data_IF_329082604863
#
_entry.id   IF_329082604863
#
_cell.length_a   1.000
_cell.length_b   1.000
_cell.length_c   1.000
_cell.angle_alpha   90.00
_cell.angle_beta   90.00
_cell.angle_gamma   90.00
#
_symmetry.space_group_name_H-M   'P 1'
#
loop_
_entity.id
_entity.type
_entity.pdbx_description
1 polymer ?
#
# COMPACT_ATOMS: atom_id res chain seq x y z
N UNK A 1 6.04 -13.75 16.67
CA UNK A 1 7.17 -13.32 15.71
C UNK A 1 8.49 -13.76 16.61
N UNK A 2 9.32 -14.23 16.81
CA UNK A 2 10.49 -14.70 17.41
C UNK A 2 11.31 -13.15 17.80
N UNK A 3 11.92 -13.05 18.40
CA UNK A 3 12.76 -11.94 18.72
C UNK A 3 14.09 -12.00 17.73
N UNK A 4 14.80 -12.42 17.16
CA UNK A 4 15.57 -12.73 16.36
C UNK A 4 15.03 -11.80 14.39
N UNK A 5 14.04 -12.75 14.36
CA UNK A 5 13.38 -12.09 13.49
C UNK A 5 12.97 -10.92 13.42
N UNK A 6 12.51 -10.46 14.30
CA UNK A 6 11.66 -8.76 14.49
C UNK A 6 13.57 -8.05 14.40
N UNK A 7 14.60 -8.46 14.91
CA UNK A 7 15.67 -7.83 14.55
C UNK A 7 16.41 -7.83 13.29
N UNK A 8 16.20 -8.89 12.69
CA UNK A 8 16.95 -9.04 11.37
C UNK A 8 15.80 -8.11 10.20
N UNK A 9 14.29 -8.08 10.34
CA UNK A 9 13.81 -7.12 9.88
C UNK A 9 13.77 -5.90 10.56
N UNK A 10 14.23 -5.33 11.25
CA UNK A 10 14.68 -3.80 11.68
C UNK A 10 15.91 -2.87 11.04
N UNK A 11 16.91 -4.11 10.62
CA UNK A 11 18.18 -3.69 10.49
C UNK A 11 18.35 -2.70 9.23
N UNK A 12 17.65 -2.85 8.70
CA UNK A 12 17.73 -1.64 7.21
C UNK A 12 17.76 -0.13 8.09
N UNK A 13 17.00 0.00 9.17
CA UNK A 13 16.81 1.06 10.12
C UNK A 13 17.80 1.83 11.21
N UNK A 14 18.94 0.59 11.00
CA UNK A 14 20.15 1.17 11.66
C UNK A 14 21.03 2.20 10.76
N UNK A 15 21.15 2.24 9.78
CA UNK A 15 21.92 2.51 8.32
C UNK A 15 21.14 3.99 8.17
N UNK A 16 19.79 3.81 8.27
CA UNK A 16 18.87 5.17 7.48
C UNK A 16 18.91 6.24 7.96
N UNK A 17 18.21 7.43 7.79
CA UNK A 17 18.60 8.49 8.46
C UNK A 17 16.64 8.11 9.04
N UNK A 18 16.02 8.96 10.55
CA UNK A 18 14.77 8.62 10.71
C UNK A 18 13.57 8.42 9.83
N UNK A 19 12.40 7.92 10.13
CA UNK A 19 11.39 7.61 9.21
C UNK A 19 9.99 7.72 10.31
N UNK A 20 9.09 8.33 9.62
CA UNK A 20 7.70 8.22 10.39
C UNK A 20 6.92 7.08 9.83
N UNK A 21 7.29 6.45 9.07
CA UNK A 21 6.59 5.07 8.34
C UNK A 21 7.27 3.77 8.62
N UNK A 22 7.42 2.73 8.56
CA UNK A 22 8.36 1.72 7.94
C UNK A 22 7.02 0.30 7.81
N UNK A 23 6.91 -0.36 6.89
CA UNK A 23 6.49 -1.31 6.45
C UNK A 23 7.29 -2.26 5.41
N UNK A 24 7.08 -3.98 6.10
CA UNK A 24 7.91 -5.06 5.14
C UNK A 24 6.64 -5.60 4.60
N UNK A 25 7.42 -6.11 3.00
CA UNK A 25 6.23 -6.52 2.41
C UNK A 25 6.71 -7.45 1.50
N UNK A 26 5.57 -7.82 0.45
CA UNK A 26 6.37 -9.21 -0.45
C UNK A 26 6.71 -10.72 0.54
N UNK A 27 7.69 -11.50 -0.38
CA UNK A 27 7.99 -12.89 -0.62
C UNK A 27 8.63 -13.01 1.30
N UNK A 28 9.46 -11.86 1.69
CA UNK A 28 9.74 -12.43 3.08
C UNK A 28 8.63 -11.86 4.11
N UNK A 29 7.52 -11.74 4.11
CA UNK A 29 6.59 -12.59 4.92
C UNK A 29 5.75 -13.89 5.05
N UNK A 30 6.43 -15.04 3.81
CA UNK A 30 5.93 -16.22 3.50
C UNK A 30 6.34 -17.02 4.54
N UNK A 31 5.63 -17.74 5.44
CA UNK A 31 5.77 -18.51 6.45
C UNK A 31 7.00 -19.70 5.64
N UNK A 32 6.95 -19.64 4.44
CA UNK A 32 7.74 -21.04 3.87
C UNK A 32 9.21 -20.47 2.88
N UNK A 33 8.89 -18.65 3.22
CA UNK A 33 10.61 -18.73 2.50
C UNK A 33 11.40 -18.60 3.68
N UNK A 34 12.30 -19.60 3.92
CA UNK A 34 13.33 -19.59 4.35
C UNK A 34 14.65 -19.42 3.56
N UNK A 35 14.68 -18.91 2.84
CA UNK A 35 15.66 -17.97 2.15
C UNK A 35 16.45 -16.63 2.31
N UNK A 36 17.38 -16.64 3.37
CA UNK A 36 17.83 -16.00 3.78
C UNK A 36 18.67 -14.50 2.70
N UNK A 37 18.82 -15.33 1.53
CA UNK A 37 18.84 -14.39 0.08
C UNK A 37 18.12 -13.39 -0.53
N UNK A 38 16.98 -14.23 0.12
CA UNK A 38 15.95 -13.11 -0.62
C UNK A 38 15.54 -11.37 -0.10
N UNK A 39 15.62 -11.19 -1.22
CA UNK A 39 15.39 -9.54 -1.01
C UNK A 39 14.47 -8.93 -0.38
N UNK A 40 14.50 -7.99 1.08
CA UNK A 40 13.54 -7.30 1.69
C UNK A 40 13.18 -6.48 1.25
N UNK A 41 11.37 -6.19 0.99
CA UNK A 41 10.77 -4.98 0.31
C UNK A 41 10.44 -4.18 1.86
N UNK A 42 10.75 -3.20 1.62
CA UNK A 42 10.29 -1.75 2.47
C UNK A 42 9.66 -0.54 1.85
N UNK A 43 8.60 0.04 2.56
CA UNK A 43 7.93 1.09 2.48
C UNK A 43 8.65 1.74 3.61
N UNK A 44 9.27 3.30 3.17
CA UNK A 44 9.65 4.02 4.14
C UNK A 44 8.76 5.57 3.94
N UNK A 45 7.84 5.69 5.15
CA UNK A 45 7.15 7.33 4.78
C UNK A 45 7.79 8.44 5.31
N UNK A 46 8.21 9.73 4.84
CA UNK A 46 8.90 10.77 5.52
C UNK A 46 8.26 11.95 5.38
N UNK A 47 8.61 12.72 5.64
CA UNK A 47 8.10 14.45 6.17
C UNK A 47 8.09 14.97 4.47
N UNK A 48 9.63 14.88 4.15
CA UNK A 48 9.77 15.85 2.90
C UNK A 48 11.11 14.24 2.43
N UNK A 49 10.53 13.94 1.40
CA UNK A 49 11.38 13.05 0.41
C UNK A 49 12.44 14.02 0.23
N UNK A 50 12.58 15.06 -0.35
CA UNK A 50 14.07 15.39 -0.86
C UNK A 50 14.83 15.64 0.26
N UNK A 51 14.20 16.80 1.16
CA UNK A 51 15.31 16.58 2.27
C UNK A 51 15.48 15.23 2.78
N UNK A 52 14.90 14.32 3.20
CA UNK A 52 15.09 13.14 3.09
C UNK A 52 16.51 12.67 1.98
N UNK A 53 16.65 12.63 1.22
CA UNK A 53 17.33 12.00 0.25
C UNK A 53 18.58 12.53 0.40
N UNK A 54 18.34 14.44 0.16
CA UNK A 54 19.78 15.64 0.06
C UNK A 54 21.00 15.35 0.43
N UNK A 55 21.83 15.66 0.30
CA UNK A 55 23.73 15.76 0.49
C UNK A 55 23.49 17.02 1.68
N UNK A 56 23.81 17.53 2.88
CA UNK A 56 23.50 19.03 3.75
C UNK A 56 25.34 18.64 3.67
N UNK A 57 25.77 19.14 2.61
CA UNK A 57 27.56 20.10 3.02
C UNK A 57 26.72 21.45 3.85
N UNK A 58 27.39 20.85 5.33
CA UNK A 58 27.21 22.61 6.07
C UNK A 58 28.59 22.62 6.08
N UNK A 59 29.29 23.08 5.68
CA UNK A 59 30.51 23.82 5.81
C UNK A 59 30.41 25.08 7.03
N UNK A 60 30.42 24.86 7.99
CA UNK A 60 30.77 26.02 8.86
C UNK A 60 30.18 27.31 9.29
N UNK A 61 29.12 27.03 10.12
CA UNK A 61 28.90 27.81 11.26
C UNK A 61 27.64 27.39 12.47
N UNK A 62 28.12 27.38 13.82
CA UNK A 62 27.30 27.29 14.79
C UNK A 62 26.46 26.29 15.21
N UNK A 63 27.14 25.49 15.95
CA UNK A 63 26.62 24.88 17.31
C UNK A 63 25.39 24.61 17.81
N UNK A 64 24.32 24.71 17.21
CA UNK A 64 22.57 24.38 17.66
C UNK A 64 22.60 23.00 16.92
N UNK A 65 22.83 22.76 15.68
CA UNK A 65 22.22 21.49 15.41
C UNK A 65 22.51 20.28 14.32
N UNK A 66 23.55 19.23 15.32
CA UNK A 66 24.66 18.41 15.25
C UNK A 66 24.33 17.13 14.99
N UNK A 67 23.01 17.06 14.07
CA UNK A 67 22.16 15.97 13.86
C UNK A 67 21.51 15.36 12.95
N UNK A 68 21.54 15.71 11.89
CA UNK A 68 21.08 16.04 10.36
C UNK A 68 22.12 15.06 9.53
N UNK A 69 22.58 14.10 9.13
CA UNK A 69 23.07 13.32 8.06
C UNK A 69 21.88 13.28 7.36
N UNK A 70 21.69 12.73 6.02
CA UNK A 70 20.74 12.83 5.22
C UNK A 70 21.35 11.46 4.31
N UNK A 71 20.46 10.45 4.13
CA UNK A 71 20.63 9.59 2.93
C UNK A 71 21.94 9.65 2.10
N UNK A 72 21.84 9.99 0.96
CA UNK A 72 22.71 10.59 0.42
C UNK A 72 24.08 10.13 0.64
N UNK A 73 24.14 11.13 2.42
CA UNK A 73 25.98 11.38 2.59
C UNK A 73 25.81 9.72 3.41
N UNK A 74 25.24 9.75 3.78
CA UNK A 74 25.24 7.94 4.62
C UNK A 74 25.59 7.12 3.75
N UNK A 75 24.89 6.88 2.64
CA UNK A 75 24.75 5.69 1.71
C UNK A 75 24.75 5.95 0.32
N UNK A 76 25.60 6.75 -0.16
CA UNK A 76 26.00 7.21 -1.26
C UNK A 76 25.76 6.13 -2.70
N UNK A 77 26.67 5.04 -1.97
CA UNK A 77 26.43 3.52 -3.24
C UNK A 77 25.22 3.23 -3.61
N UNK A 78 23.79 3.34 -2.29
CA UNK A 78 22.47 2.93 -2.94
C UNK A 78 21.81 3.56 -3.73
N UNK A 79 22.96 4.78 -4.74
CA UNK A 79 22.11 5.50 -5.88
C UNK A 79 22.80 5.26 -6.65
N UNK A 80 22.31 5.46 -8.40
CA UNK A 80 22.76 5.01 -9.53
C UNK A 80 24.32 5.88 -9.93
N UNK A 81 25.00 5.81 -10.00
CA UNK A 81 26.16 6.88 -10.23
C UNK A 81 25.91 7.89 -11.07
N UNK A 82 24.86 7.88 -12.01
CA UNK A 82 24.90 9.16 -13.08
C UNK A 82 24.07 10.67 -12.26
N UNK A 83 23.00 9.55 -11.05
CA UNK A 83 22.11 10.37 -10.95
C UNK A 83 22.88 10.83 -9.47
N UNK A 84 23.77 10.63 -8.87
CA UNK A 84 24.56 11.22 -7.99
C UNK A 84 25.71 12.77 -8.25
N UNK A 85 25.97 12.25 -9.64
CA UNK A 85 26.79 13.23 -10.42
C UNK A 85 25.87 14.44 -11.37
N UNK A 86 24.55 14.19 -11.81
CA UNK A 86 23.86 15.41 -12.49
C UNK A 86 22.75 16.21 -11.77
N UNK A 87 22.11 15.53 -10.93
CA UNK A 87 21.19 15.86 -10.55
C UNK A 87 20.68 16.27 -8.48
N UNK A 88 21.58 15.19 -8.59
CA UNK A 88 21.40 15.12 -6.44
C UNK A 88 19.72 14.80 -6.15
N UNK A 89 19.31 15.46 -5.10
CA UNK A 89 18.11 14.43 -4.28
C UNK A 89 17.08 15.65 -5.33
N UNK A 90 17.25 16.31 -5.72
CA UNK A 90 16.40 17.39 -6.62
C UNK A 90 15.49 16.53 -7.35
N UNK A 91 16.59 16.14 -8.57
CA UNK A 91 15.94 15.24 -9.72
C UNK A 91 15.33 14.04 -9.01
N UNK A 92 16.13 13.51 -8.22
CA UNK A 92 15.14 12.28 -7.20
C UNK A 92 13.88 12.09 -7.13
N UNK A 93 14.02 13.47 -6.74
CA UNK A 93 12.44 13.87 -6.15
C UNK A 93 11.37 13.88 -7.40
N UNK A 94 12.07 14.60 -8.44
CA UNK A 94 11.05 15.42 -9.41
C UNK A 94 10.90 14.07 -10.56
N UNK A 95 11.86 13.30 -10.75
CA UNK A 95 11.68 11.94 -11.29
C UNK A 95 10.24 11.02 -10.40
N UNK A 96 10.14 11.04 -9.52
CA UNK A 96 9.33 10.46 -8.49
C UNK A 96 7.51 10.57 -8.68
N UNK A 97 7.71 12.03 -8.47
CA UNK A 97 6.95 12.96 -8.29
C UNK A 97 5.75 13.21 -9.41
N UNK A 98 6.57 13.62 -10.47
CA UNK A 98 6.18 13.98 -12.12
C UNK A 98 5.97 12.77 -13.08
N UNK A 99 6.71 11.52 -12.80
CA UNK A 99 6.88 10.37 -13.52
C UNK A 99 6.44 9.24 -13.16
N UNK A 100 6.59 9.30 -11.77
CA UNK A 100 6.71 8.41 -10.80
C UNK A 100 5.54 7.53 -10.20
N UNK A 101 4.86 6.75 -9.50
CA UNK A 101 3.54 6.32 -8.58
C UNK A 101 4.11 7.22 -7.33
N UNK A 102 5.10 8.18 -6.95
CA UNK A 102 5.46 9.08 -5.91
C UNK A 102 5.77 8.26 -4.93
N UNK A 103 6.92 7.10 -5.49
CA UNK A 103 7.21 6.89 -4.82
C UNK A 103 9.14 6.38 -5.18
N UNK A 104 9.95 6.88 -4.75
CA UNK A 104 11.52 6.21 -5.05
C UNK A 104 12.12 5.10 -4.31
N UNK A 105 12.36 4.50 -5.14
CA UNK A 105 12.65 2.56 -5.12
C UNK A 105 14.88 2.61 -5.43
N UNK A 106 15.07 2.56 -4.17
CA UNK A 106 16.37 1.64 -3.66
C UNK A 106 16.58 0.42 -3.82
N UNK A 107 16.81 -0.13 -4.71
CA UNK A 107 17.10 -1.73 -4.85
C UNK A 107 18.52 -2.31 -4.80
N UNK A 108 18.14 -3.57 -4.28
CA UNK A 108 19.73 -4.48 -4.20
C UNK A 108 20.77 -3.44 -2.81
N UNK A 109 19.90 -3.04 -1.48
CA UNK A 109 20.82 -2.42 -0.81
C UNK A 109 21.40 -4.08 -0.07
N UNK A 110 22.49 -3.91 -0.16
CA UNK A 110 22.93 -5.19 0.90
C UNK A 110 23.49 -4.62 2.67
N UNK A 111 23.17 -5.08 3.58
CA UNK A 111 23.63 -4.57 4.95
C UNK A 111 23.06 -6.46 5.93
N UNK A 112 24.13 -6.41 6.37
CA UNK A 112 24.94 -7.61 7.13
C UNK A 112 24.17 -8.88 6.94
N UNK A 113 24.71 -9.34 5.55
CA UNK A 113 24.36 -10.23 4.66
C UNK A 113 22.96 -10.02 4.72
N UNK A 114 22.03 -9.10 4.62
CA UNK A 114 20.86 -9.08 4.14
C UNK A 114 20.38 -8.43 3.23
N UNK A 115 19.95 -8.73 1.99
CA UNK A 115 19.83 -7.63 0.57
C UNK A 115 18.18 -7.32 0.94
N UNK A 116 18.07 -5.87 0.61
CA UNK A 116 17.35 -4.75 1.13
C UNK A 116 16.85 -4.30 -0.59
N UNK A 117 15.17 -3.37 -0.55
CA UNK A 117 14.62 -3.00 -0.97
C UNK A 117 13.77 -1.88 -0.63
N UNK A 118 14.01 -0.47 -0.73
CA UNK A 118 13.08 0.41 -0.01
C UNK A 118 12.83 1.10 -0.74
N UNK A 119 11.43 1.62 -0.57
CA UNK A 119 10.89 2.76 -1.23
C UNK A 119 10.62 4.40 -0.42
N UNK A 120 10.92 5.25 -0.94
CA UNK A 120 10.85 6.26 -0.02
C UNK A 120 9.45 7.18 -0.74
N UNK A 121 8.51 7.83 0.55
CA UNK A 121 7.43 8.07 0.04
C UNK A 121 6.96 9.52 1.33
N UNK A 122 6.62 10.81 0.46
CA UNK A 122 6.01 11.40 1.64
C UNK A 122 4.99 10.80 2.10
N UNK A 123 4.77 11.24 3.56
CA UNK A 123 3.90 10.86 4.68
C UNK A 123 2.41 11.49 4.20
N UNK A 124 2.28 12.66 3.90
CA UNK A 124 0.54 13.37 3.36
C UNK A 124 0.72 12.75 1.82
N UNK A 125 1.58 12.11 1.10
CA UNK A 125 1.24 11.31 -0.68
C UNK A 125 0.49 9.92 -0.22
N UNK A 126 1.17 9.22 0.94
CA UNK A 126 0.60 8.11 1.62
C UNK A 126 -1.05 8.08 2.43
N UNK A 127 -0.73 8.84 3.13
CA UNK A 127 -2.40 9.55 3.49
C UNK A 127 -3.09 9.70 2.61
N UNK A 128 -2.91 10.84 1.87
CA UNK A 128 -4.02 10.66 0.63
C UNK A 128 -4.45 9.87 0.15
N UNK A 129 -3.02 8.83 -0.40
CA UNK A 129 -3.73 7.99 -1.13
C UNK A 129 -4.39 6.08 -0.15
N UNK A 130 -4.18 6.33 1.00
CA UNK A 130 -5.06 5.29 1.77
C UNK A 130 -6.12 5.72 1.93
N UNK A 131 -6.51 6.96 2.28
CA UNK A 131 -7.63 7.32 2.21
C UNK A 131 -8.54 7.86 0.95
N UNK A 132 -7.69 8.14 0.10
CA UNK A 132 -8.56 8.44 -1.36
C UNK A 132 -8.57 7.69 -2.70
N UNK A 133 -7.59 6.80 -2.41
CA UNK A 133 -6.57 6.07 -3.66
C UNK A 133 -6.59 7.01 -4.84
N UNK A 134 -5.96 8.00 -4.74
CA UNK A 134 -5.68 9.08 -5.26
C UNK A 134 -4.59 8.80 -6.68
N UNK A 135 -3.51 7.65 -6.40
CA UNK A 135 -2.64 6.91 -7.13
C UNK A 135 -3.04 5.59 -6.89
N UNK A 136 -3.84 4.94 -6.14
CA UNK A 136 -4.17 3.76 -5.97
C UNK A 136 -2.75 2.89 -5.75
N UNK A 137 -1.54 3.29 -5.67
CA UNK A 137 -0.34 2.45 -5.97
C UNK A 137 0.12 1.54 -4.19
N UNK A 138 0.05 2.63 -3.08
CA UNK A 138 0.24 2.35 -1.67
C UNK A 138 -1.34 1.89 -0.63
N UNK A 139 -2.23 2.19 -1.32
CA UNK A 139 -3.36 1.91 -1.00
C UNK A 139 -3.69 0.48 -1.14
N UNK A 140 -2.96 0.32 -2.32
CA UNK A 140 -3.37 -1.17 -3.02
C UNK A 140 -2.20 -2.06 -2.70
N UNK A 141 -0.92 -1.49 -2.10
CA UNK A 141 -0.40 -2.30 -1.33
C UNK A 141 -0.99 -2.30 -0.26
N UNK A 142 -1.67 -1.65 0.82
CA UNK A 142 -2.12 -1.84 1.93
C UNK A 142 -2.86 -2.61 2.25
N UNK A 143 -3.70 -2.97 0.96
CA UNK A 143 -4.85 -4.06 1.15
C UNK A 143 -4.64 -4.72 1.31
N UNK A 144 -3.01 -5.37 1.29
CA UNK A 144 -2.46 -6.68 1.15
C UNK A 144 -1.37 -6.80 2.78
N UNK A 145 -1.25 -8.27 3.36
CA UNK A 145 -0.94 -8.11 4.26
C UNK A 145 0.88 -7.32 4.59
N UNK A 146 1.03 -7.02 5.19
CA UNK A 146 2.22 -6.13 5.38
C UNK A 146 2.74 -5.84 7.04
N UNK A 147 3.91 -6.15 7.20
CA UNK A 147 4.51 -5.78 8.67
C UNK A 147 4.90 -4.89 8.69
N UNK A 148 4.19 -3.96 9.54
CA UNK A 148 4.45 -2.71 10.17
C UNK A 148 5.61 -2.53 11.17
N UNK A 149 6.37 -1.58 11.00
CA UNK A 149 7.44 -1.45 11.81
C UNK A 149 7.61 -0.50 12.65
N UNK A 150 7.34 0.96 12.51
CA UNK A 150 7.26 2.11 12.65
C UNK A 150 5.93 2.35 11.97
N UNK A 151 5.16 3.78 12.72
CA UNK A 151 4.12 4.19 12.61
C UNK A 151 3.85 5.17 13.27
N UNK A 152 4.31 6.20 13.08
CA UNK A 152 4.43 7.67 14.29
C UNK A 152 2.67 8.65 13.62
N UNK A 153 2.31 7.93 12.83
CA UNK A 153 0.94 9.01 12.55
C UNK A 153 0.13 7.81 12.62
N UNK A 154 -0.40 6.63 13.00
CA UNK A 154 -1.28 5.52 13.19
C UNK A 154 -1.97 5.31 11.73
N UNK A 155 -1.42 4.91 10.67
CA UNK A 155 -1.17 4.84 9.49
C UNK A 155 -2.31 3.32 9.32
N UNK A 156 -1.58 2.25 10.34
CA UNK A 156 -2.00 0.92 10.42
C UNK A 156 -3.92 1.52 10.41
N UNK A 157 -3.78 2.14 11.78
CA UNK A 157 -5.42 2.75 12.33
C UNK A 157 -6.28 3.27 10.71
N UNK A 158 -5.69 4.50 10.12
CA UNK A 158 -6.15 5.06 8.81
C UNK A 158 -6.49 3.78 8.19
N UNK A 159 -5.43 2.78 7.44
CA UNK A 159 -5.72 1.99 7.12
C UNK A 159 -7.12 0.75 7.07
N UNK A 160 -7.52 0.55 8.51
CA UNK A 160 -9.27 0.21 8.43
C UNK A 160 -10.01 0.99 6.88
N UNK A 161 -10.12 2.19 6.98
CA UNK A 161 -11.10 2.91 5.91
C UNK A 161 -10.42 2.48 4.42
N UNK A 162 -9.40 2.22 4.35
CA UNK A 162 -8.70 1.57 2.99
C UNK A 162 -9.40 0.36 2.82
N UNK A 163 -9.19 -0.51 3.59
CA UNK A 163 -9.75 -2.31 3.45
C UNK A 163 -11.10 -2.12 3.87
N UNK A 164 -11.67 -1.16 4.06
CA UNK A 164 -13.33 -1.12 4.18
C UNK A 164 -13.52 -1.33 3.08
N UNK A 165 -13.24 0.04 2.07
CA UNK A 165 -13.25 0.61 0.85
C UNK A 165 -13.03 -0.96 -0.23
N UNK A 166 -11.78 -1.37 -0.05
CA UNK A 166 -11.11 -2.64 -0.86
C UNK A 166 -12.53 -4.29 -0.67
N UNK A 167 -12.88 -3.94 0.85
CA UNK A 167 -13.81 -5.20 0.95
C UNK A 167 -15.15 -4.92 0.31
N UNK A 168 -15.35 -3.57 0.35
CA UNK A 168 -16.61 -3.38 -0.08
C UNK A 168 -16.80 -2.99 -1.69
N UNK A 169 -16.08 -2.38 -2.71
CA UNK A 169 -15.29 -2.94 -3.90
C UNK A 169 -15.23 -4.27 -3.96
N UNK A 170 -14.99 -5.10 -3.45
CA UNK A 170 -14.80 -6.37 -4.16
C UNK A 170 -15.76 -6.83 -3.77
N UNK A 171 -16.64 -6.94 -2.97
CA UNK A 171 -18.33 -7.54 -2.42
C UNK A 171 -19.25 -6.78 -3.84
N UNK A 172 -19.13 -5.66 -4.31
CA UNK A 172 -19.84 -5.59 -5.65
C UNK A 172 -19.25 -5.82 -6.70
N UNK A 173 -18.25 -6.58 -7.48
CA UNK A 173 -17.65 -7.41 -7.83
C UNK A 173 -17.79 -8.38 -8.17
N UNK A 174 -18.28 -9.09 -7.13
CA UNK A 174 -17.98 -10.57 -7.16
C UNK A 174 -19.50 -10.64 -7.30
N UNK A 175 -19.61 -12.38 -7.73
CA UNK A 175 -21.16 -12.98 -7.61
C UNK A 175 -21.79 -12.92 -6.68
N UNK A 176 -23.20 -13.22 -6.08
CA UNK A 176 -23.81 -13.11 -5.15
C UNK A 176 -23.06 -14.49 -4.69
N UNK A 177 -22.81 -15.31 -4.38
CA UNK A 177 -21.80 -16.78 -3.74
C UNK A 177 -20.13 -16.65 -4.37
N UNK A 178 -19.16 -16.91 -3.09
CA UNK A 178 -17.93 -16.83 -3.29
C UNK A 178 -17.28 -17.02 -1.93
N UNK A 179 -16.01 -17.74 -2.34
CA UNK A 179 -15.24 -18.53 -1.05
C UNK A 179 -14.40 -17.45 -0.42
N UNK A 180 -13.77 -17.64 0.48
CA UNK A 180 -12.93 -16.20 1.57
C UNK A 180 -12.10 -15.85 0.51
N UNK A 181 -11.16 -17.47 0.09
CA UNK A 181 -10.28 -17.02 -0.82
C UNK A 181 -10.50 -16.17 -2.36
N UNK A 182 -11.83 -16.28 -2.71
CA UNK A 182 -12.33 -15.68 -4.14
C UNK A 182 -12.34 -13.86 -3.62
N UNK A 183 -12.63 -13.76 -2.69
CA UNK A 183 -12.39 -12.42 -1.88
C UNK A 183 -11.00 -11.73 -2.04
N UNK A 184 -10.11 -12.45 -1.16
CA UNK A 184 -9.05 -11.74 -1.13
C UNK A 184 -8.65 -11.90 -2.78
N UNK A 185 -8.45 -12.95 -3.50
CA UNK A 185 -8.02 -12.46 -4.88
C UNK A 185 -8.72 -11.35 -5.11
N UNK A 186 -9.89 -10.82 -5.58
CA UNK A 186 -10.91 -9.93 -5.74
C UNK A 186 -10.08 -8.37 -5.38
N UNK A 187 -10.28 -8.94 -3.86
CA UNK A 187 -9.37 -7.65 -3.25
C UNK A 187 -7.89 -7.58 -3.44
N UNK A 188 -6.92 -8.03 -4.01
CA UNK A 188 -5.73 -8.19 -4.25
C UNK A 188 -5.33 -7.50 -5.35
N UNK A 189 -6.54 -8.23 -6.43
CA UNK A 189 -7.02 -7.86 -7.64
C UNK A 189 -7.15 -6.12 -8.23
N UNK A 190 -7.95 -5.58 -7.03
CA UNK A 190 -7.86 -4.30 -7.62
C UNK A 190 -6.85 -3.28 -7.74
N UNK A 191 -5.79 -3.60 -6.71
CA UNK A 191 -4.83 -2.49 -7.35
C UNK A 191 -3.79 -2.85 -8.70
N UNK A 192 -4.42 -4.14 -9.49
CA UNK A 192 -3.96 -4.45 -10.67
C UNK A 192 -5.03 -4.34 -11.76
N UNK A 193 -6.32 -3.85 -11.53
CA UNK A 193 -7.20 -3.75 -12.55
C UNK A 193 -6.95 -2.31 -13.33
N UNK A 194 -6.91 -1.83 -14.57
CA UNK A 194 -6.57 -1.46 -15.26
C UNK A 194 -4.48 -1.06 -15.63
N UNK A 195 -4.01 -1.65 -14.88
CA UNK A 195 -2.40 -1.71 -14.68
C UNK A 195 -2.15 -1.99 -16.16
N UNK A 196 -1.81 -1.69 -16.90
CA UNK A 196 -1.06 -2.12 -18.16
C UNK A 196 0.32 -2.82 -18.19
N UNK A 197 0.98 -2.78 -16.70
CA UNK A 197 2.30 -4.01 -16.95
C UNK A 197 1.47 -5.33 -16.29
N UNK A 198 0.05 -5.32 -15.96
CA UNK A 198 -0.54 -6.96 -16.15
C UNK A 198 -0.71 -7.87 -17.39
N UNK A 199 -0.83 -6.93 -18.09
CA UNK A 199 -1.45 -7.18 -19.69
C UNK A 199 -0.20 -7.38 -20.55
N UNK A 200 1.07 -6.55 -19.85
CA UNK A 200 1.75 -7.21 -20.72
C UNK A 200 3.41 -7.93 -19.73
N UNK A 201 3.51 -7.60 -19.19
CA UNK A 201 4.92 -7.88 -18.37
C UNK A 201 4.62 -9.14 -16.81
N UNK A 202 3.60 -9.34 -17.08
CA UNK A 202 3.40 -9.88 -15.20
C UNK A 202 2.72 -10.97 -14.94
N UNK A 203 3.02 -12.22 -14.21
CA UNK A 203 2.30 -13.29 -14.28
C UNK A 203 1.66 -13.83 -13.68
N UNK A 204 0.21 -14.01 -14.96
CA UNK A 204 -1.41 -14.02 -14.85
C UNK A 204 -1.69 -15.04 -13.36
N UNK A 205 -0.75 -15.63 -12.63
CA UNK A 205 -1.01 -16.13 -11.81
C UNK A 205 -0.81 -15.50 -10.35
N UNK A 206 -0.32 -14.69 -10.44
CA UNK A 206 0.16 -13.52 -9.12
C UNK A 206 -1.01 -13.31 -7.89
N UNK A 207 -2.09 -13.03 -8.36
CA UNK A 207 -2.96 -12.65 -7.36
C UNK A 207 -3.29 -14.03 -6.23
N UNK A 208 -3.34 -15.18 -7.64
CA UNK A 208 -3.47 -16.19 -6.42
C UNK A 208 -2.60 -16.48 -5.53
N UNK A 209 -1.24 -16.30 -6.33
CA UNK A 209 -0.02 -17.15 -5.39
C UNK A 209 -0.16 -16.25 -4.10
N UNK A 210 -0.02 -15.14 -4.21
CA UNK A 210 -0.29 -13.85 -3.20
C UNK A 210 -1.48 -14.59 -2.42
N UNK A 211 -2.52 -14.30 -2.71
CA UNK A 211 -3.34 -15.28 -1.42
C UNK A 211 -3.09 -16.47 -1.02
N UNK A 212 -3.02 -17.43 -1.84
CA UNK A 212 -2.12 -18.55 -1.19
C UNK A 212 -1.35 -18.36 -0.61
N UNK A 213 -0.36 -17.80 -0.62
CA UNK A 213 0.92 -17.86 0.07
C UNK A 213 1.08 -17.48 1.33
N UNK A 214 -0.16 -16.33 1.50
CA UNK A 214 -0.52 -15.59 2.80
C UNK A 214 -1.63 -15.53 3.39
N UNK A 215 -2.42 -16.82 3.32
CA UNK A 215 -3.93 -16.77 3.21
C UNK A 215 -4.11 -16.63 4.73
N UNK A 216 -3.58 -17.37 5.66
CA UNK A 216 -3.55 -16.71 7.42
C UNK A 216 -3.99 -15.68 7.39
N UNK A 217 -2.65 -15.11 7.06
CA UNK A 217 -2.69 -13.34 6.97
C UNK A 217 -3.50 -12.83 6.57
N UNK A 218 -4.03 -12.59 5.43
CA UNK A 218 -5.50 -12.28 4.82
C UNK A 218 -6.36 -12.46 6.14
N UNK A 219 -6.90 -13.61 6.38
CA UNK A 219 -7.72 -14.20 6.98
C UNK A 219 -7.51 -13.32 8.81
N UNK A 220 -6.34 -13.10 8.90
CA UNK A 220 -6.29 -12.65 10.50
C UNK A 220 -6.28 -10.93 9.89
N UNK A 221 -5.97 -10.34 9.27
CA UNK A 221 -6.51 -8.86 8.33
C UNK A 221 -8.03 -8.41 8.28
N UNK A 222 -8.96 -9.47 7.90
CA UNK A 222 -10.27 -9.07 7.19
C UNK A 222 -10.80 -9.64 8.16
N UNK A 223 -10.65 -10.84 8.99
CA UNK A 223 -11.73 -11.43 10.24
C UNK A 223 -12.25 -10.62 11.10
N UNK A 224 -11.75 -9.68 11.57
CA UNK A 224 -13.08 -8.29 12.49
C UNK A 224 -13.57 -7.53 11.23
N UNK A 225 -12.70 -7.20 10.48
CA UNK A 225 -14.11 -6.63 9.09
C UNK A 225 -14.94 -7.26 8.61
N UNK A 226 -14.74 -8.28 8.32
CA UNK A 226 -15.82 -9.79 7.55
C UNK A 226 -16.63 -10.02 8.92
N UNK A 227 -16.77 -9.85 10.19
CA UNK A 227 -17.19 -9.97 11.31
C UNK A 227 -18.39 -9.02 11.36
N UNK A 228 -17.46 -7.69 11.15
CA UNK A 228 -18.67 -6.52 11.15
C UNK A 228 -19.69 -6.39 10.08
N UNK A 229 -19.34 -6.87 8.99
CA UNK A 229 -19.76 -6.44 7.75
C UNK A 229 -21.11 -8.09 7.92
N UNK A 230 -20.89 -8.91 8.44
CA UNK A 230 -21.71 -10.01 8.94
C UNK A 230 -23.15 -9.35 9.90
N UNK A 231 -22.76 -8.88 11.03
CA UNK A 231 -23.30 -8.24 11.95
C UNK A 231 -24.52 -7.03 11.37
N UNK A 232 -23.85 -6.60 10.19
CA UNK A 232 -24.59 -5.48 9.38
C UNK A 232 -25.97 -6.36 8.59
N UNK A 233 -25.54 -7.36 8.52
CA UNK A 233 -26.89 -8.17 7.62
C UNK A 233 -26.18 -7.98 6.06
N UNK A 234 -25.14 -7.73 5.64
CA UNK A 234 -24.35 -7.18 4.07
C UNK A 234 -24.04 -8.93 3.33
N UNK A 235 -23.41 -9.72 4.01
CA UNK A 235 -23.54 -10.76 3.92
C UNK A 235 -23.95 -12.03 4.98
N UNK A 236 -23.86 -13.29 4.51
CA UNK A 236 -23.88 -14.18 5.52
C UNK A 236 -22.86 -15.37 5.23
N UNK A 237 -22.17 -15.62 6.26
CA UNK A 237 -21.28 -16.59 6.74
C UNK A 237 -22.03 -17.94 6.69
N UNK A 238 -21.18 -18.82 5.58
CA UNK A 238 -21.80 -20.16 5.61
C UNK A 238 -20.32 -21.16 5.23
N UNK A 239 -20.42 -21.90 6.73
CA UNK A 239 -18.88 -22.94 6.37
C UNK A 239 -19.70 -24.28 5.45
N UNK A 240 -19.03 -24.72 4.25
CA UNK A 240 -19.14 -26.13 4.14
C UNK A 240 -17.54 -26.77 3.73
N UNK A 241 -17.73 -27.78 4.27
CA UNK A 241 -16.18 -28.50 4.15
C UNK A 241 -14.88 -27.49 5.11
N UNK A 242 -15.10 -27.19 6.04
CA UNK A 242 -13.81 -26.01 6.42
C UNK A 242 -13.54 -25.00 5.96
N UNK A 243 -14.51 -24.39 4.26
CA UNK A 243 -14.30 -23.40 3.40
C UNK A 243 -15.34 -22.85 3.95
N UNK A 244 -15.26 -21.22 3.82
CA UNK A 244 -16.06 -20.25 4.14
C UNK A 244 -16.43 -19.77 3.54
N UNK A 245 -17.76 -20.03 2.91
CA UNK A 245 -18.32 -19.31 1.87
C UNK A 245 -19.42 -18.57 2.21
N UNK A 246 -19.20 -17.36 1.88
CA UNK A 246 -19.77 -15.69 1.47
C UNK A 246 -21.19 -15.60 0.68
N UNK A 247 -22.47 -15.76 1.10
CA UNK A 247 -23.74 -15.17 0.75
C UNK A 247 -24.48 -13.75 0.77
N UNK A 248 -24.22 -12.80 -0.17
CA UNK A 248 -24.83 -11.54 0.02
C UNK A 248 -26.27 -12.12 0.05
N UNK A 249 -26.90 -11.20 0.84
CA UNK A 249 -28.01 -10.87 1.16
C UNK A 249 -28.94 -10.11 0.67
N UNK A 250 -29.02 -10.09 -0.73
CA UNK A 250 -29.23 -9.45 -1.47
C UNK A 250 -28.52 -7.64 -1.84
N UNK A 251 -28.28 -7.72 -3.01
CA UNK A 251 -27.06 -6.66 -3.04
C UNK A 251 -27.86 -5.07 -2.57
N UNK A 252 -27.68 -4.93 -1.08
CA UNK A 252 -27.73 -3.51 -0.34
C UNK A 252 -26.29 -2.68 -0.98
N UNK A 253 -26.89 -2.39 -2.27
CA UNK A 253 -25.67 -1.27 -3.00
C UNK A 253 -25.98 -0.54 -2.80
N UNK A 254 -26.59 0.40 -1.79
CA UNK A 254 -27.17 1.57 -0.77
C UNK A 254 -25.85 1.16 0.49
N UNK A 255 -25.89 0.48 0.83
CA UNK A 255 -25.16 0.25 1.99
C UNK A 255 -23.66 -0.05 2.27
N UNK A 256 -23.31 -0.46 0.94
CA UNK A 256 -21.98 -1.00 0.59
C UNK A 256 -21.03 0.49 0.08
N UNK A 257 -22.18 1.71 -1.18
CA UNK A 257 -21.65 2.54 -1.53
C UNK A 257 -21.62 3.77 -0.77
N UNK A 258 -22.46 3.73 0.58
CA UNK A 258 -21.98 4.72 1.65
C UNK A 258 -20.84 4.39 2.35
N UNK A 259 -20.41 3.35 2.04
CA UNK A 259 -18.67 3.11 2.68
C UNK A 259 -17.70 3.76 1.45
N UNK A 260 -17.91 3.81 0.81
CA UNK A 260 -16.46 4.52 -0.73
C UNK A 260 -16.99 5.84 -0.64
N UNK A 261 -15.98 6.80 -0.50
CA UNK A 261 -15.88 7.77 -0.76
C UNK A 261 -15.88 7.82 -2.39
N UNK A 262 -16.30 9.06 -2.76
CA UNK A 262 -16.76 9.82 -4.38
C UNK A 262 -15.63 9.91 -5.14
N UNK A 263 -14.21 9.98 -4.71
CA UNK A 263 -12.97 9.21 -6.03
C UNK A 263 -13.36 7.62 -5.90
N UNK A 264 -13.73 7.20 -4.89
CA UNK A 264 -13.84 5.55 -5.11
C UNK A 264 -14.89 5.06 -5.92
N UNK A 265 -16.01 5.50 -5.89
CA UNK A 265 -16.93 5.65 -6.70
C UNK A 265 -16.91 5.85 -8.18
N UNK A 266 -15.90 7.00 -8.50
CA UNK A 266 -15.61 7.44 -9.48
C UNK A 266 -14.67 6.39 -10.25
N UNK A 267 -13.49 5.64 -9.67
CA UNK A 267 -12.61 4.59 -9.83
C UNK A 267 -13.37 3.04 -10.14
N UNK A 268 -14.35 3.12 -9.38
CA UNK A 268 -14.87 1.78 -9.70
C UNK A 268 -15.89 2.16 -11.29
N UNK A 269 -16.23 3.06 -11.36
CA UNK A 269 -17.28 3.37 -12.30
C UNK A 269 -16.43 3.64 -13.88
N UNK A 270 -15.16 4.05 -13.60
CA UNK A 270 -13.86 3.94 -14.71
C UNK A 270 -13.63 2.43 -15.43
N UNK A 271 -13.24 1.62 -13.77
CA UNK A 271 -13.29 0.37 -14.36
C UNK A 271 -14.28 -0.54 -14.89
N UNK A 272 -15.45 -0.73 -14.50
CA UNK A 272 -16.76 -1.08 -15.53
C UNK A 272 -17.47 -0.45 -16.49
N UNK A 273 -16.79 0.40 -16.99
CA UNK A 273 -17.62 1.09 -18.01
C UNK A 273 -18.55 2.07 -18.43
N UNK A 274 -19.28 1.82 -17.36
CA UNK A 274 -21.00 1.55 -16.65
C UNK A 274 -20.77 2.81 -15.51
N UNK A 275 -21.59 3.90 -15.17
CA UNK A 275 -22.31 4.29 -14.21
C UNK A 275 -22.95 3.45 -13.66
N UNK A 276 -22.63 2.58 -12.86
CA UNK A 276 -22.99 1.75 -11.64
C UNK A 276 -23.51 2.10 -10.87
N UNK A 277 -23.31 3.36 -10.49
CA UNK A 277 -23.99 4.71 -9.21
C UNK A 277 -24.26 5.38 -10.06
N UNK A 278 -26.22 5.89 -10.51
CA UNK A 278 -26.32 7.17 -10.72
C UNK A 278 -26.07 8.03 -9.72
N UNK A 279 -25.23 9.01 -10.23
CA UNK A 279 -25.00 10.06 -9.21
C UNK A 279 -26.75 10.31 -7.64
N UNK A 280 -26.26 10.39 -7.10
CA UNK A 280 -26.73 10.66 -5.79
C UNK A 280 -26.73 11.97 -5.81
N UNK A 281 -27.49 12.63 -6.76
CA UNK A 281 -28.13 14.37 -6.80
C UNK A 281 -29.13 13.44 -6.10
N UNK A 282 -28.99 14.39 -4.77
CA UNK A 282 -30.01 14.67 -3.53
C UNK A 282 -29.88 15.71 -3.19
N UNK A 283 -29.62 17.32 -4.26
CA UNK A 283 -30.58 18.83 -4.07
C UNK A 283 -29.88 19.47 -4.61
N UNK A 284 -30.71 20.00 -5.82
CA UNK A 284 -30.36 20.97 -6.35
C UNK A 284 -30.14 22.35 -6.24
N UNK A 285 -28.60 22.92 -6.56
CA UNK A 285 -28.03 24.20 -6.27
C UNK A 285 -27.01 24.07 -6.85
N UNK A 286 -26.48 24.47 -8.70
CA UNK A 286 -25.45 24.31 -9.01
C UNK A 286 -24.99 26.48 -8.60
N UNK A 287 -24.21 26.77 -7.87
CA UNK A 287 -23.10 27.45 -8.51
C UNK A 287 -22.21 26.69 -8.70
N UNK A 288 -20.80 26.80 -9.51
CA UNK A 288 -20.83 28.21 -10.29
C UNK A 288 -19.94 27.33 -11.72
N UNK A 289 -19.92 27.85 -12.65
CA UNK A 289 -19.71 27.96 -13.68
C UNK A 289 -17.97 28.56 -13.37
N UNK A 290 -16.87 27.68 -14.16
CA UNK A 290 -15.96 28.03 -14.41
C UNK A 290 -15.31 27.97 -15.87
N UNK A 291 -14.96 29.48 -16.18
CA UNK A 291 -14.19 30.03 -17.46
C UNK A 291 -12.39 29.33 -16.86
#
# INVERSE_FOLDING_TARGET
>A
MDGEKRVELTNLLEILPPVEFCCIYGSSLHPNNSDKTSMIDHILGVADPQQWHTQVFLDCALLILHFIIKNLKMNRNHYASWMVHLGGARLITEVADDIGVGVHFNPFVCHNNQMFKYGVVRMHDLVQDVLGWERFYLSGRLQKPVNIIVDNLNIENLNSVNLKAATSAALLLLPSKFSEEELYAKICSLSYMGDLRMLFAEDKNKVKKIVQGQFKLFQTMYDPLLKEFAARDLFRLSSVDQKVNIIQVSPNFRGLSNILSHSLVLYLDALQGSFIFPCLEENGELPYTLY
#
